data_IF_493980535616
#
_entry.id   IF_493980535616
#
_cell.length_a   1.000
_cell.length_b   1.000
_cell.length_c   1.000
_cell.angle_alpha   90.00
_cell.angle_beta   90.00
_cell.angle_gamma   90.00
#
_symmetry.space_group_name_H-M   'P 1'
#
loop_
_entity.id
_entity.type
_entity.pdbx_description
1 polymer ?
#
# COMPACT_ATOMS: atom_id res chain seq x y z
N UNK A 1 29.10 6.30 -5.49
CA UNK A 1 29.19 5.71 -4.24
C UNK A 1 28.52 4.29 -4.01
N UNK A 2 29.29 3.16 -3.72
CA UNK A 2 29.00 1.77 -4.04
C UNK A 2 27.84 1.96 -2.68
N UNK A 3 26.27 1.62 -2.91
CA UNK A 3 25.59 1.28 -1.93
C UNK A 3 25.81 -0.08 -1.04
N UNK A 4 25.80 0.01 0.18
CA UNK A 4 26.06 -1.26 0.87
C UNK A 4 24.70 -1.80 1.21
N UNK A 5 24.55 -3.18 1.52
CA UNK A 5 23.54 -3.59 1.36
C UNK A 5 22.59 -3.13 2.25
N UNK A 6 23.04 -2.44 3.66
CA UNK A 6 22.26 -2.22 5.11
C UNK A 6 21.85 -0.99 4.31
N UNK A 7 22.58 0.14 3.67
CA UNK A 7 21.53 0.96 3.03
C UNK A 7 20.82 0.92 1.81
N UNK A 8 20.92 0.13 1.22
CA UNK A 8 19.51 -0.77 0.06
C UNK A 8 18.47 -1.26 0.68
N UNK A 9 18.61 -2.06 2.05
CA UNK A 9 17.88 -2.26 2.85
C UNK A 9 17.06 -0.95 3.61
N UNK A 10 17.69 0.08 3.63
CA UNK A 10 17.13 1.19 4.93
C UNK A 10 15.88 1.87 3.73
N UNK A 11 16.45 2.03 2.43
CA UNK A 11 15.63 2.65 1.20
C UNK A 11 14.63 1.83 1.10
N UNK A 12 14.88 0.65 1.01
CA UNK A 12 13.73 -0.40 0.54
C UNK A 12 12.41 -0.05 2.07
N UNK A 13 12.76 -0.29 3.61
CA UNK A 13 12.09 0.00 4.69
C UNK A 13 11.35 1.69 4.37
N UNK A 14 11.75 2.02 4.06
CA UNK A 14 11.36 3.87 3.81
C UNK A 14 10.37 3.86 2.52
N UNK A 15 10.71 3.07 1.87
CA UNK A 15 9.91 2.55 0.09
C UNK A 15 8.22 2.60 0.65
N UNK A 16 8.63 1.43 1.50
CA UNK A 16 7.10 0.68 1.99
C UNK A 16 6.31 1.46 2.99
N UNK A 17 6.97 2.25 3.69
CA UNK A 17 6.78 2.73 4.54
C UNK A 17 6.14 4.43 3.85
N UNK A 18 6.35 4.66 3.08
CA UNK A 18 5.65 5.69 2.02
C UNK A 18 4.44 5.06 1.30
N UNK A 19 4.46 3.97 0.49
CA UNK A 19 3.41 3.02 0.23
C UNK A 19 2.58 3.07 1.06
N UNK A 20 2.84 2.72 2.29
CA UNK A 20 1.39 2.02 3.31
C UNK A 20 0.97 3.63 3.66
N UNK A 21 1.85 4.39 3.79
CA UNK A 21 1.39 5.78 4.39
C UNK A 21 0.32 6.47 3.33
N UNK A 22 0.39 6.15 2.05
CA UNK A 22 -0.12 6.59 0.57
C UNK A 22 0.48 8.01 0.14
N UNK A 23 -0.42 8.31 -0.47
CA UNK A 23 0.26 9.84 -1.21
C UNK A 23 -0.34 11.48 -0.33
N UNK A 24 -1.31 11.13 0.69
CA UNK A 24 -1.61 12.11 1.48
C UNK A 24 -2.22 12.28 2.45
N UNK A 25 -1.45 12.48 3.99
CA UNK A 25 -2.34 12.27 4.91
C UNK A 25 -4.00 12.99 4.47
N UNK A 26 -4.15 14.13 4.09
CA UNK A 26 -5.15 14.99 4.33
C UNK A 26 -6.15 14.17 2.87
N UNK A 27 -5.92 12.83 2.25
CA UNK A 27 -6.89 12.33 1.67
C UNK A 27 -7.39 11.10 2.66
N UNK A 28 -6.38 10.28 3.50
CA UNK A 28 -6.51 10.11 4.71
C UNK A 28 -7.70 10.13 5.55
N UNK A 29 -7.57 11.90 6.13
CA UNK A 29 -8.68 12.65 6.86
C UNK A 29 -9.33 12.56 6.00
N UNK A 30 -9.77 13.18 4.55
CA UNK A 30 -10.75 13.45 4.26
C UNK A 30 -11.69 11.79 4.01
N UNK A 31 -11.01 10.71 4.14
CA UNK A 31 -12.09 9.53 3.63
C UNK A 31 -12.45 9.07 5.10
N UNK A 32 -11.96 9.45 6.29
CA UNK A 32 -12.44 9.42 7.52
C UNK A 32 -13.40 10.19 8.17
N UNK A 33 -13.23 11.73 7.63
CA UNK A 33 -14.52 12.52 7.52
C UNK A 33 -15.64 12.20 7.04
N UNK A 34 -15.33 10.83 6.39
CA UNK A 34 -16.85 10.96 5.12
C UNK A 34 -17.45 9.65 6.52
N UNK A 35 -16.99 8.78 7.26
CA UNK A 35 -17.52 7.83 8.50
C UNK A 35 -16.90 6.60 8.10
N UNK A 36 -15.92 6.72 6.84
CA UNK A 36 -15.13 6.20 5.83
C UNK A 36 -13.81 5.01 6.15
N UNK A 37 -13.72 3.79 6.22
CA UNK A 37 -12.09 3.47 6.47
C UNK A 37 -11.53 3.32 5.37
N UNK A 38 -10.55 3.48 5.31
CA UNK A 38 -9.09 3.35 4.23
C UNK A 38 -9.27 2.00 3.90
N UNK A 39 -8.37 1.58 2.34
CA UNK A 39 -8.17 0.19 1.83
C UNK A 39 -8.09 -0.93 3.01
N UNK A 40 -6.36 -0.36 3.74
CA UNK A 40 -6.15 -1.25 4.53
C UNK A 40 -6.79 -1.51 5.66
N UNK A 41 -7.30 -0.30 6.20
CA UNK A 41 -8.42 -0.68 7.37
C UNK A 41 -9.77 -1.55 7.21
N UNK A 42 -9.75 -1.14 6.06
CA UNK A 42 -10.96 -2.01 5.70
C UNK A 42 -10.57 -3.93 5.87
N UNK A 43 -9.10 -4.29 5.33
CA UNK A 43 -8.63 -5.29 5.30
C UNK A 43 -7.98 -5.75 6.57
N UNK A 44 -7.46 -5.21 7.25
CA UNK A 44 -7.22 -4.96 8.74
C UNK A 44 -8.39 -5.43 9.52
N UNK A 45 -9.26 -4.94 9.15
CA UNK A 45 -10.51 -5.18 9.82
C UNK A 45 -11.32 -7.14 9.60
N UNK A 46 -11.24 -7.58 8.43
CA UNK A 46 -11.76 -8.14 7.75
C UNK A 46 -10.78 -9.45 7.98
N UNK A 47 -9.26 -9.52 7.68
CA UNK A 47 -8.31 -10.58 8.28
C UNK A 47 -7.93 -10.80 9.49
N UNK A 48 -7.68 -12.21 9.65
CA UNK A 48 -7.31 -12.68 11.09
C UNK A 48 -5.85 -11.52 11.41
N UNK A 49 -5.43 -10.85 12.46
CA UNK A 49 -4.14 -9.80 12.95
C UNK A 49 -3.18 -11.07 12.73
N UNK A 50 -2.48 -10.12 11.44
CA UNK A 50 -1.20 -10.38 11.42
C UNK A 50 -1.53 -11.56 10.04
N UNK A 51 -2.21 -11.75 9.90
CA UNK A 51 -2.06 -12.88 8.67
C UNK A 51 -1.69 -12.10 7.21
N UNK A 52 -1.97 -10.78 6.59
CA UNK A 52 -2.29 -10.11 5.80
C UNK A 52 -0.75 -10.38 4.89
N UNK A 53 -0.17 -10.75 3.59
CA UNK A 53 0.31 -10.53 2.27
C UNK A 53 -0.19 -9.62 1.74
N UNK A 54 0.27 -8.34 1.18
CA UNK A 54 0.11 -7.75 0.50
C UNK A 54 1.55 -7.97 -0.82
N UNK A 55 0.95 -7.94 -1.97
CA UNK A 55 1.47 -8.31 -3.60
C UNK A 55 1.64 -6.72 -4.09
N UNK A 56 2.57 -6.91 -4.41
CA UNK A 56 2.87 -5.33 -5.19
C UNK A 56 2.55 -4.61 -4.82
N UNK A 57 2.84 -4.23 -3.91
CA UNK A 57 3.00 -3.03 -3.40
C UNK A 57 3.90 -1.44 -3.60
N UNK A 58 4.90 -1.71 -4.22
CA UNK A 58 5.18 -0.87 -4.80
C UNK A 58 5.60 -0.44 -6.65
N UNK A 59 3.96 -1.37 -6.95
CA UNK A 59 3.81 -0.92 -8.03
C UNK A 59 3.34 0.70 -8.41
N UNK A 60 3.55 1.03 -9.66
CA UNK A 60 3.03 2.31 -9.67
C UNK A 60 2.93 1.79 -11.58
N UNK A 61 1.80 2.43 -12.28
CA UNK A 61 1.59 2.66 -13.38
C UNK A 61 2.22 2.84 -14.32
N UNK A 62 2.48 2.47 -15.91
CA UNK A 62 3.25 2.83 -17.30
C UNK A 62 2.44 3.62 -18.13
N UNK A 63 1.54 4.40 -17.82
CA UNK A 63 0.42 5.10 -18.54
C UNK A 63 1.24 6.86 -18.58
N UNK A 64 0.72 7.42 -19.88
CA UNK A 64 1.69 8.78 -20.05
C UNK A 64 0.84 9.43 -20.87
N UNK A 65 0.71 10.94 -20.77
CA UNK A 65 -0.35 11.37 -21.53
C UNK A 65 -0.91 12.28 -20.09
N UNK A 66 -1.28 13.22 -20.55
CA UNK A 66 -2.31 14.06 -19.32
C UNK A 66 -2.13 14.67 -17.86
N UNK A 67 -0.58 14.39 -17.67
CA UNK A 67 0.39 14.62 -17.01
C UNK A 67 0.38 13.79 -15.74
N UNK A 68 0.08 12.48 -16.04
CA UNK A 68 0.17 11.17 -15.15
C UNK A 68 1.41 10.80 -14.88
N UNK A 69 2.79 11.15 -15.56
CA UNK A 69 3.82 10.98 -15.30
C UNK A 69 4.25 11.44 -14.38
N UNK A 70 3.56 12.97 -13.83
CA UNK A 70 4.04 13.58 -12.46
C UNK A 70 3.02 12.86 -11.48
N UNK A 71 2.38 12.01 -11.38
CA UNK A 71 1.78 11.60 -10.47
C UNK A 71 1.17 10.16 -10.20
N UNK A 72 2.36 8.95 -10.09
CA UNK A 72 2.52 8.20 -9.75
C UNK A 72 2.56 7.15 -8.45
N UNK A 73 0.89 7.31 -7.70
CA UNK A 73 1.47 6.67 -6.42
C UNK A 73 1.73 4.97 -6.21
N UNK A 74 2.26 4.65 -5.09
CA UNK A 74 2.59 3.63 -4.72
C UNK A 74 1.46 2.41 -5.05
N UNK A 75 1.24 1.30 -5.36
CA UNK A 75 -0.07 0.19 -5.30
C UNK A 75 -0.70 0.72 -6.50
N UNK A 76 -0.74 1.73 -7.32
CA UNK A 76 -1.86 2.66 -8.21
C UNK A 76 -2.94 2.25 -7.86
N UNK A 77 -3.78 2.63 -6.67
CA UNK A 77 -5.00 2.92 -5.92
C UNK A 77 -5.66 1.12 -5.99
N UNK A 78 -5.13 0.18 -5.55
CA UNK A 78 -5.39 -0.68 -5.65
C UNK A 78 -4.74 -1.50 -4.15
N UNK A 79 -4.65 -2.32 -3.39
CA UNK A 79 -3.99 -3.09 -2.31
C UNK A 79 -4.30 -4.41 -2.37
N UNK A 80 -3.54 -5.26 -2.91
CA UNK A 80 -4.07 -6.49 -3.22
C UNK A 80 -3.07 -7.79 -2.39
N UNK A 81 -3.53 -8.97 -2.28
CA UNK A 81 -2.65 -9.90 -1.50
C UNK A 81 -3.79 -11.09 -1.02
N UNK A 82 -3.40 -11.53 -0.16
CA UNK A 82 -3.81 -12.75 0.84
C UNK A 82 -3.87 -12.76 2.40
N UNK A 83 -4.59 -13.53 2.82
CA UNK A 83 -4.69 -13.12 4.63
C UNK A 83 -5.07 -14.77 4.77
N UNK A 84 -6.10 -14.71 6.32
CA UNK A 84 -6.94 -15.05 7.12
C UNK A 84 -8.13 -15.07 6.86
N UNK A 85 -9.49 -15.61 7.46
CA UNK A 85 -10.57 -15.08 7.49
C UNK A 85 -10.67 -16.82 8.36
N UNK A 86 -10.14 -16.77 9.72
CA UNK A 86 -11.68 -17.65 10.41
C UNK A 86 -10.35 -18.71 10.41
N UNK A 87 -8.83 -18.80 10.20
CA UNK A 87 -7.67 -19.35 9.71
C UNK A 87 -7.73 -20.07 8.34
N UNK A 88 -9.01 -19.58 7.86
CA UNK A 88 -8.70 -20.09 5.75
C UNK A 88 -8.23 -18.89 4.95
N UNK A 89 -7.35 -19.34 4.48
CA UNK A 89 -6.63 -18.66 3.57
C UNK A 89 -7.62 -18.42 2.58
N UNK A 90 -7.35 -16.68 2.32
CA UNK A 90 -8.85 -16.49 1.53
C UNK A 90 -7.49 -14.72 0.34
N UNK A 91 -8.09 -14.48 -0.58
CA UNK A 91 -7.11 -13.51 -1.45
C UNK A 91 -8.49 -12.39 -1.04
N UNK A 92 -7.61 -10.88 -1.74
CA UNK A 92 -8.17 -9.55 -1.21
C UNK A 92 -8.11 -8.85 -2.19
N UNK A 93 -8.20 -7.51 -2.27
CA UNK A 93 -8.31 -6.20 -3.11
C UNK A 93 -8.76 -5.06 -2.43
#
# INVERSE_FOLDING_TARGET
MTKNLTGQVAELRELREQARRGPSDRATEAQHAKGKLTARERIALLLDEGSFHEVEQLRRHRATGFGLEGKKPYTDGVITGWGKVEGRTVLVY
#
